data_IF_361169628380
#
_entry.id   IF_361169628380
#
_cell.length_a   1.000
_cell.length_b   1.000
_cell.length_c   1.000
_cell.angle_alpha   90.00
_cell.angle_beta   90.00
_cell.angle_gamma   90.00
#
_symmetry.space_group_name_H-M   'P 1'
#
loop_
_entity.id
_entity.type
_entity.pdbx_description
1 polymer ?
#
# COMPACT_ATOMS: atom_id res chain seq x y z
N UNK A 1 1.34 -0.72 29.91
CA UNK A 1 0.84 -0.06 28.46
C UNK A 1 1.72 -0.53 27.44
N UNK A 2 1.07 -1.24 26.09
CA UNK A 2 1.97 -1.45 25.02
C UNK A 2 2.08 0.26 24.34
N UNK A 3 3.45 0.93 24.56
CA UNK A 3 3.76 1.99 23.65
C UNK A 3 2.97 2.12 22.51
N UNK A 4 2.43 3.11 21.74
CA UNK A 4 2.43 2.88 20.51
C UNK A 4 3.67 3.87 19.37
N UNK A 5 3.59 2.88 19.05
CA UNK A 5 4.85 2.86 17.77
C UNK A 5 4.78 4.14 16.93
N UNK A 6 5.28 5.39 17.05
CA UNK A 6 5.47 6.58 16.14
C UNK A 6 6.38 5.86 15.23
N UNK A 7 6.01 6.73 14.04
CA UNK A 7 6.57 7.07 12.66
C UNK A 7 7.27 7.77 11.83
N UNK A 8 7.84 7.97 11.32
CA UNK A 8 8.09 9.34 10.68
C UNK A 8 7.74 8.71 8.76
N UNK A 9 6.91 9.24 8.23
CA UNK A 9 6.47 8.78 6.41
C UNK A 9 7.44 9.95 5.89
N UNK A 10 8.18 9.21 5.17
CA UNK A 10 8.91 9.79 4.18
C UNK A 10 8.67 9.68 2.89
N UNK A 11 8.90 10.68 2.02
CA UNK A 11 8.68 10.81 0.49
C UNK A 11 10.47 10.15 -0.26
N UNK A 12 9.96 8.72 -0.95
CA UNK A 12 11.20 8.14 -2.03
C UNK A 12 12.18 9.54 -2.75
N UNK A 13 11.30 10.25 -3.44
CA UNK A 13 11.98 11.28 -3.95
C UNK A 13 12.90 11.77 -3.77
N UNK A 14 12.70 12.34 -2.50
CA UNK A 14 13.81 13.11 -1.92
C UNK A 14 14.42 12.95 -0.49
N UNK A 15 13.64 12.48 0.56
CA UNK A 15 13.91 12.04 1.73
C UNK A 15 13.12 13.25 2.64
N UNK A 16 11.82 13.94 2.26
CA UNK A 16 11.27 14.78 2.87
C UNK A 16 9.98 13.88 3.36
N UNK A 17 9.50 14.09 4.87
CA UNK A 17 8.85 14.02 5.63
C UNK A 17 7.20 14.46 5.97
N UNK A 18 6.42 13.69 5.59
CA UNK A 18 4.97 14.15 5.76
C UNK A 18 4.46 14.65 6.95
N UNK A 19 3.78 15.38 7.13
CA UNK A 19 3.53 16.50 8.39
C UNK A 19 2.26 16.82 8.27
N UNK A 20 1.79 17.26 9.63
CA UNK A 20 0.27 17.93 9.34
C UNK A 20 1.23 19.79 9.69
N UNK A 21 0.59 20.46 8.60
CA UNK A 21 0.53 21.73 8.82
C UNK A 21 0.25 22.64 10.17
N UNK A 22 0.49 23.40 10.89
CA UNK A 22 0.06 23.96 11.61
C UNK A 22 -0.67 25.24 11.69
N UNK A 23 -0.90 25.26 10.30
CA UNK A 23 -1.34 26.81 9.62
C UNK A 23 -2.98 26.33 9.30
N UNK A 24 -3.75 25.92 10.26
CA UNK A 24 -5.53 26.33 9.82
C UNK A 24 -6.15 25.66 8.40
N UNK A 25 -5.46 25.47 7.58
CA UNK A 25 -6.05 25.15 6.16
C UNK A 25 -6.33 23.94 6.10
N UNK A 26 -7.79 23.71 5.59
CA UNK A 26 -8.47 22.07 5.50
C UNK A 26 -7.29 21.41 4.39
N UNK A 27 -6.34 21.67 3.63
CA UNK A 27 -5.24 21.27 2.74
C UNK A 27 -4.07 20.98 3.92
N UNK A 28 -4.61 20.32 5.22
CA UNK A 28 -3.52 20.82 6.54
C UNK A 28 -2.55 19.99 6.27
N UNK A 29 -2.13 18.95 5.46
CA UNK A 29 -0.53 18.29 5.23
C UNK A 29 0.21 18.46 4.52
N UNK A 30 1.32 18.73 4.90
CA UNK A 30 2.76 18.70 4.22
C UNK A 30 3.80 17.83 4.06
N UNK A 31 4.63 18.34 3.16
CA UNK A 31 5.90 17.32 2.99
C UNK A 31 7.49 18.54 3.79
N UNK A 32 8.36 18.20 4.23
CA UNK A 32 8.84 19.31 4.68
C UNK A 32 10.52 18.30 5.45
N UNK A 33 11.47 19.17 5.40
CA UNK A 33 12.88 18.61 5.45
C UNK A 33 12.25 17.89 7.39
N UNK A 34 12.98 16.39 7.74
CA UNK A 34 13.41 16.01 9.05
C UNK A 34 13.99 16.97 10.12
N UNK A 35 13.17 17.16 11.04
CA UNK A 35 13.25 17.50 12.47
C UNK A 35 13.03 19.66 12.12
N UNK A 36 12.49 19.91 11.15
CA UNK A 36 11.65 21.23 10.79
C UNK A 36 10.48 21.13 12.02
N UNK A 37 9.85 20.72 12.27
CA UNK A 37 8.96 20.30 13.14
C UNK A 37 8.83 19.02 13.51
N UNK A 38 9.23 18.46 14.96
CA UNK A 38 9.31 16.76 15.14
C UNK A 38 7.86 16.45 15.56
N UNK A 39 7.18 17.13 16.66
CA UNK A 39 6.07 16.40 16.78
C UNK A 39 5.06 16.37 15.86
N UNK A 40 4.73 17.33 14.70
CA UNK A 40 4.03 17.17 14.01
C UNK A 40 4.62 16.41 12.28
N UNK A 41 5.81 15.89 12.69
CA UNK A 41 6.00 15.06 11.80
C UNK A 41 5.98 13.51 11.93
N UNK A 42 5.58 13.04 13.15
CA UNK A 42 5.24 11.38 13.83
C UNK A 42 4.03 11.04 13.62
N UNK A 43 3.32 10.27 12.52
CA UNK A 43 2.38 9.57 12.79
C UNK A 43 2.22 8.29 13.47
N UNK A 44 1.01 7.83 14.35
CA UNK A 44 0.81 6.65 15.37
C UNK A 44 0.22 5.76 14.40
N UNK A 45 0.50 4.65 13.76
CA UNK A 45 0.16 3.95 13.43
C UNK A 45 -1.28 2.55 13.49
N UNK A 46 -2.28 2.81 13.19
CA UNK A 46 -3.20 2.20 13.92
C UNK A 46 -3.66 1.34 12.85
N UNK A 47 -3.36 -0.29 12.78
CA UNK A 47 -3.91 -1.42 11.99
C UNK A 47 -5.47 -1.30 12.25
N UNK A 48 -5.93 -1.60 10.66
CA UNK A 48 -7.19 -2.30 10.71
C UNK A 48 -8.03 -3.52 10.67
N UNK A 49 -8.96 -4.24 9.54
CA UNK A 49 -9.03 -5.55 9.74
C UNK A 49 -8.22 -6.32 8.48
N UNK A 50 -7.22 -5.68 8.04
CA UNK A 50 -6.55 -5.69 7.43
C UNK A 50 -4.64 -5.86 7.61
N UNK A 51 -3.59 -6.66 7.64
CA UNK A 51 -2.76 -6.29 8.22
C UNK A 51 -2.01 -4.91 6.73
N UNK A 52 -2.36 -4.72 6.09
CA UNK A 52 -2.53 -3.70 4.85
C UNK A 52 -3.21 -2.56 5.37
N UNK A 53 -3.92 -2.65 5.73
CA UNK A 53 -5.26 -1.52 6.41
C UNK A 53 -4.76 -0.44 7.61
N UNK A 54 -4.54 0.76 7.36
CA UNK A 54 -4.36 1.44 8.41
C UNK A 54 -4.74 2.65 8.77
N UNK A 55 -4.65 3.71 9.79
CA UNK A 55 -5.35 4.54 10.12
C UNK A 55 -3.65 5.67 10.86
N UNK A 56 -3.61 6.49 10.34
CA UNK A 56 -2.64 7.63 10.47
C UNK A 56 -2.55 8.72 11.53
N UNK A 57 -3.11 8.77 13.07
CA UNK A 57 -3.22 9.31 13.92
C UNK A 57 -1.95 10.23 14.07
N UNK A 58 -2.22 11.34 13.93
CA UNK A 58 -0.84 12.33 14.15
C UNK A 58 -0.23 12.74 15.90
N UNK A 59 0.75 12.49 16.18
CA UNK A 59 0.77 12.31 17.59
C UNK A 59 1.07 13.12 18.24
N UNK A 60 1.10 14.56 17.71
CA UNK A 60 0.66 15.74 18.45
C UNK A 60 -0.68 16.05 18.63
N UNK A 61 -1.91 15.90 17.93
CA UNK A 61 -3.24 16.66 17.75
C UNK A 61 -4.13 15.35 18.02
N UNK A 62 -4.05 13.94 18.05
CA UNK A 62 -4.89 12.75 17.05
C UNK A 62 -5.76 12.79 16.41
N UNK A 63 -5.19 14.19 15.17
CA UNK A 63 -6.49 13.99 14.26
C UNK A 63 -5.43 12.86 13.29
N UNK A 64 -6.50 12.41 12.38
CA UNK A 64 -6.19 11.35 11.24
C UNK A 64 -5.98 12.06 10.13
N UNK A 65 -5.16 10.88 9.24
CA UNK A 65 -4.52 11.42 8.21
C UNK A 65 -5.81 11.29 6.80
N UNK A 66 -6.50 12.53 6.33
CA UNK A 66 -7.85 12.44 5.57
C UNK A 66 -7.59 13.10 4.45
N UNK A 67 -8.26 12.39 3.46
CA UNK A 67 -7.76 12.46 1.48
C UNK A 67 -9.51 13.73 1.75
N UNK A 68 -9.49 14.74 1.14
CA UNK A 68 -10.95 15.74 1.23
C UNK A 68 -11.70 15.04 -0.23
N UNK A 69 -11.36 14.10 -1.11
CA UNK A 69 -11.47 13.44 -2.03
C UNK A 69 -11.21 12.57 -2.70
N UNK A 70 -11.93 12.16 -3.97
CA UNK A 70 -11.21 10.59 -4.96
C UNK A 70 -10.90 10.82 -5.80
N UNK A 71 -11.25 12.12 -6.54
CA UNK A 71 -10.84 12.80 -7.84
C UNK A 71 -9.12 12.65 -8.41
N UNK A 72 -8.58 12.73 -9.52
CA UNK A 72 -7.27 12.70 -9.68
C UNK A 72 -6.16 13.95 -9.14
N UNK A 73 -6.92 15.22 -8.71
CA UNK A 73 -6.11 16.02 -7.83
C UNK A 73 -7.25 16.34 -6.71
N UNK A 74 -7.34 15.81 -5.58
CA UNK A 74 -7.38 15.69 -4.20
C UNK A 74 -6.77 16.79 -3.37
N UNK A 75 -7.03 17.51 -1.90
CA UNK A 75 -6.51 17.87 -1.31
C UNK A 75 -6.08 16.53 0.31
N UNK A 76 -4.87 17.06 0.84
CA UNK A 76 -4.91 15.86 1.89
C UNK A 76 -4.72 16.76 3.20
N UNK A 77 -5.53 16.59 4.20
CA UNK A 77 -5.67 17.31 5.78
C UNK A 77 -5.16 16.52 6.72
N UNK A 78 -6.30 16.83 8.02
CA UNK A 78 -6.15 16.04 9.15
C UNK A 78 -8.18 16.38 9.81
N UNK A 79 -8.65 15.29 10.08
CA UNK A 79 -9.88 14.87 10.73
C UNK A 79 -10.19 13.89 11.25
N UNK A 80 -11.49 13.52 10.28
CA UNK A 80 -12.11 12.22 11.20
C UNK A 80 -11.13 10.93 10.56
N UNK A 81 -11.56 9.94 11.70
CA UNK A 81 -10.83 9.14 11.54
C UNK A 81 -11.05 7.74 10.17
N UNK A 82 -9.88 7.65 9.12
CA UNK A 82 -9.96 7.23 7.50
C UNK A 82 -9.02 5.98 7.68
N UNK A 83 -8.94 5.16 6.77
CA UNK A 83 -8.66 3.86 6.65
C UNK A 83 -7.47 4.16 5.49
N UNK A 84 -6.33 3.52 4.98
CA UNK A 84 -5.30 4.01 4.09
C UNK A 84 -5.41 2.39 3.74
N UNK A 85 -4.99 1.97 2.41
CA UNK A 85 -4.47 0.34 2.11
C UNK A 85 -2.98 1.17 1.64
N UNK A 86 -2.30 0.54 2.25
CA UNK A 86 -0.15 0.00 2.45
C UNK A 86 0.04 -0.66 0.96
N UNK A 87 -0.10 -0.23 -0.01
CA UNK A 87 0.71 -1.11 -1.13
C UNK A 87 1.91 -1.28 -1.67
N UNK A 88 2.72 -2.31 -1.28
CA UNK A 88 3.78 -2.30 -1.87
C UNK A 88 4.10 -2.91 -3.27
N UNK A 89 2.87 -3.22 -3.78
CA UNK A 89 3.22 -4.03 -5.38
C UNK A 89 3.57 -2.79 -6.23
N UNK A 90 3.54 -3.12 -7.27
CA UNK A 90 4.83 -2.57 -8.14
C UNK A 90 5.52 -1.05 -7.77
N UNK A 91 5.80 -1.29 -6.44
CA UNK A 91 6.79 -0.42 -6.21
C UNK A 91 8.43 -0.76 -6.34
N UNK A 92 9.30 0.31 -7.07
CA UNK A 92 10.89 0.50 -8.06
C UNK A 92 11.55 0.20 -6.43
N UNK A 93 11.21 0.85 -5.19
CA UNK A 93 12.05 1.15 -4.41
C UNK A 93 11.67 0.29 -2.90
N UNK A 94 12.88 -0.80 -3.28
CA UNK A 94 12.84 -1.96 -2.19
C UNK A 94 12.56 -1.25 -0.75
N UNK A 95 10.94 -2.00 0.13
CA UNK A 95 10.82 -1.28 1.64
C UNK A 95 9.91 -0.06 0.94
N UNK A 96 9.76 0.34 -0.02
CA UNK A 96 8.67 1.58 -0.05
C UNK A 96 7.24 1.07 -0.30
N UNK A 97 6.40 1.63 0.15
CA UNK A 97 4.56 1.62 -0.29
C UNK A 97 4.23 3.01 -0.80
N UNK A 98 2.87 2.42 -1.31
CA UNK A 98 2.04 3.63 -1.93
C UNK A 98 1.18 3.80 -0.65
N UNK A 99 0.33 4.61 -0.53
CA UNK A 99 -0.86 4.98 0.25
C UNK A 99 -2.05 5.46 -0.12
N UNK A 100 -3.02 4.58 -0.31
CA UNK A 100 -4.73 5.11 -1.06
C UNK A 100 -5.88 5.12 0.24
N UNK A 101 -6.19 6.01 -0.14
CA UNK A 101 -7.71 5.85 0.99
C UNK A 101 -8.39 4.87 0.62
N UNK A 102 -8.87 3.97 1.36
CA UNK A 102 -9.84 2.64 0.91
C UNK A 102 -11.18 3.36 0.32
N UNK A 103 -11.62 4.25 0.73
CA UNK A 103 -12.92 5.00 0.46
C UNK A 103 -12.82 5.50 -1.12
N UNK A 104 -11.39 5.79 -1.42
CA UNK A 104 -11.00 6.51 -3.21
C UNK A 104 -10.17 5.76 -3.75
N UNK A 105 -10.38 4.32 -4.38
CA UNK A 105 -9.16 3.43 -4.89
C UNK A 105 -8.89 3.80 -6.11
N UNK A 106 -7.70 3.55 -6.26
CA UNK A 106 -6.97 4.29 -7.24
C UNK A 106 -6.01 5.65 -7.59
N UNK A 107 -6.30 6.50 -6.30
CA UNK A 107 -5.56 7.72 -6.03
C UNK A 107 -4.35 7.24 -4.99
N UNK A 108 -3.56 7.62 -4.88
CA UNK A 108 -2.43 7.84 -3.89
C UNK A 108 -1.60 9.34 -3.59
N UNK A 109 -1.62 8.65 -2.50
CA UNK A 109 -0.35 10.22 -1.95
C UNK A 109 0.94 10.54 -2.59
N UNK A 110 0.28 11.61 -3.19
CA UNK A 110 1.43 12.43 -3.97
C UNK A 110 2.67 13.59 -3.33
N UNK A 111 3.56 13.33 -3.07
CA UNK A 111 4.08 14.19 -2.77
C UNK A 111 4.56 14.84 -4.56
N UNK A 112 3.96 16.46 -4.41
CA UNK A 112 4.26 16.68 -5.67
C UNK A 112 5.18 17.02 -6.17
N UNK A 113 5.64 16.39 -7.48
CA UNK A 113 6.53 16.18 -8.73
C UNK A 113 7.56 16.03 -7.89
N UNK A 114 7.61 15.32 -6.46
CA UNK A 114 9.38 14.74 -5.88
C UNK A 114 9.58 16.57 -5.54
N UNK A 115 9.77 17.63 -5.21
CA UNK A 115 10.21 18.33 -5.14
C UNK A 115 10.68 19.39 -4.00
N UNK A 116 12.26 18.92 -3.80
CA UNK A 116 12.80 19.27 -2.62
C UNK A 116 12.50 21.08 -2.65
N UNK A 117 11.94 21.18 -1.29
CA UNK A 117 11.86 22.67 -0.93
C UNK A 117 13.04 22.95 -0.02
N UNK A 118 13.32 24.24 -0.10
CA UNK A 118 14.39 24.64 1.45
C UNK A 118 14.07 24.81 2.90
N UNK A 119 15.07 25.09 3.88
CA UNK A 119 14.60 24.65 4.94
C UNK A 119 13.96 25.67 5.38
N UNK A 120 13.24 25.26 6.28
CA UNK A 120 12.01 25.91 6.86
C UNK A 120 10.39 26.12 5.70
N UNK A 121 11.11 25.98 4.44
CA UNK A 121 9.63 25.76 3.59
C UNK A 121 9.17 24.56 3.76
N UNK A 122 7.62 24.51 2.83
CA UNK A 122 6.67 22.85 3.10
C UNK A 122 6.02 23.29 1.61
N UNK A 123 5.93 21.57 1.21
CA UNK A 123 5.36 21.28 -0.33
C UNK A 123 3.73 21.14 0.20
N UNK A 124 2.76 21.07 -0.64
CA UNK A 124 1.57 21.07 -0.33
C UNK A 124 1.40 19.04 -0.53
N UNK A 125 0.87 18.60 0.07
CA UNK A 125 0.94 17.00 -0.15
C UNK A 125 -0.55 16.90 -0.96
N UNK A 126 -0.90 16.16 -1.83
CA UNK A 126 -1.99 16.22 -2.89
C UNK A 126 -2.43 14.30 -3.23
N UNK A 127 -3.96 14.14 -3.78
CA UNK A 127 -4.16 13.03 -4.24
C UNK A 127 -3.84 12.83 -5.48
N UNK A 128 -2.96 12.09 -5.96
CA UNK A 128 -2.76 11.97 -7.74
C UNK A 128 -3.25 10.31 -8.24
N UNK A 129 -3.45 10.09 -9.02
CA UNK A 129 -3.83 8.96 -10.01
C UNK A 129 -2.06 8.24 -10.33
N UNK A 130 -2.59 7.00 -10.66
CA UNK A 130 -1.28 6.23 -10.92
C UNK A 130 -0.54 6.60 -11.88
N UNK A 131 0.68 7.08 -12.06
CA UNK A 131 1.82 7.55 -13.61
C UNK A 131 2.77 6.64 -13.31
N UNK A 132 2.80 5.93 -14.39
CA UNK A 132 4.34 5.22 -14.51
C UNK A 132 5.88 6.17 -14.73
N UNK A 133 5.52 7.53 -14.95
CA UNK A 133 6.95 8.31 -15.14
C UNK A 133 6.68 8.88 -13.47
N UNK A 134 6.02 8.92 -12.88
CA UNK A 134 5.98 9.78 -11.52
C UNK A 134 5.44 8.86 -10.33
N UNK A 135 6.44 7.27 -10.12
CA UNK A 135 6.02 6.43 -9.06
C UNK A 135 7.07 7.10 -8.18
N UNK A 136 8.07 7.54 -7.78
CA UNK A 136 8.81 7.98 -7.05
C UNK A 136 8.35 9.50 -6.02
N UNK A 137 7.46 10.01 -6.62
CA UNK A 137 6.87 10.95 -5.85
C UNK A 137 5.41 10.45 -5.46
N UNK A 138 5.06 9.13 -5.32
CA UNK A 138 3.61 8.60 -5.09
C UNK A 138 3.86 7.16 -3.94
N UNK A 139 5.15 7.42 -3.75
CA UNK A 139 5.99 6.43 -2.98
C UNK A 139 6.70 6.25 -1.34
N UNK A 140 6.57 5.80 -0.66
CA UNK A 140 6.63 6.52 0.83
C UNK A 140 7.37 5.39 1.59
N UNK A 141 8.46 5.44 2.24
CA UNK A 141 8.81 4.87 3.26
C UNK A 141 8.19 4.79 5.50
N UNK A 142 8.15 4.44 5.55
CA UNK A 142 8.24 4.26 7.07
C UNK A 142 9.19 4.55 7.80
N UNK A 143 9.52 5.00 8.79
CA UNK A 143 10.64 4.88 9.69
C UNK A 143 10.66 5.10 11.61
N UNK A 144 10.88 3.90 12.06
CA UNK A 144 10.44 4.14 13.31
C UNK A 144 10.98 5.14 14.04
N UNK A 145 10.31 6.06 14.69
CA UNK A 145 10.57 7.64 15.01
C UNK A 145 11.75 7.03 16.74
N UNK A 146 11.38 6.13 17.08
CA UNK A 146 12.32 5.80 18.06
C UNK A 146 14.05 5.91 17.38
N UNK A 147 14.21 5.56 16.34
CA UNK A 147 15.37 5.90 15.52
C UNK A 147 16.15 3.91 15.59
N UNK A 148 15.03 3.20 15.57
CA UNK A 148 14.91 1.61 15.49
C UNK A 148 15.70 1.33 13.87
N UNK A 149 16.87 1.97 13.55
CA UNK A 149 17.47 1.04 12.42
C UNK A 149 18.17 -0.18 12.41
N UNK A 150 17.55 -1.29 12.52
CA UNK A 150 17.59 -2.43 12.12
C UNK A 150 16.76 -3.66 11.93
N UNK A 151 16.93 -4.50 11.49
CA UNK A 151 15.96 -5.74 11.43
C UNK A 151 16.13 -6.69 12.91
N UNK A 152 15.62 -6.04 13.92
CA UNK A 152 15.54 -6.87 14.99
C UNK A 152 14.28 -6.38 15.75
N UNK A 153 13.40 -6.33 15.55
CA UNK A 153 12.51 -5.95 17.15
C UNK A 153 11.77 -6.27 17.87
N UNK A 154 12.73 -7.30 19.08
CA UNK A 154 12.53 -8.47 19.42
C UNK A 154 13.68 -8.23 21.05
N UNK A 155 12.63 -8.27 22.16
CA UNK A 155 13.58 -7.59 23.65
C UNK A 155 14.14 -8.92 23.78
N UNK A 156 15.44 -8.51 24.98
CA UNK A 156 16.30 -9.55 25.05
C UNK A 156 15.92 -10.90 26.11
N UNK A 157 15.96 -12.12 26.08
CA UNK A 157 15.78 -12.76 26.96
C UNK A 157 15.72 -14.34 26.58
N UNK A 158 17.00 -15.26 27.76
CA UNK A 158 17.39 -16.61 27.25
C UNK A 158 18.33 -16.68 25.58
N UNK A 159 19.24 -16.55 25.59
CA UNK A 159 19.54 -16.92 24.63
C UNK A 159 21.29 -17.31 24.46
N UNK A 160 21.57 -18.72 23.88
CA UNK A 160 23.20 -18.62 24.30
C UNK A 160 23.27 -20.60 23.65
N UNK A 161 22.63 -21.48 23.72
CA UNK A 161 22.98 -22.38 23.06
C UNK A 161 21.74 -22.98 21.79
N UNK A 162 20.71 -22.41 21.54
CA UNK A 162 20.22 -22.34 20.38
C UNK A 162 19.98 -21.60 19.67
N UNK A 163 21.14 -20.59 19.23
CA UNK A 163 21.65 -19.48 18.10
C UNK A 163 22.65 -20.67 17.39
N UNK A 164 23.61 -21.69 17.68
CA UNK A 164 24.09 -21.98 16.39
C UNK A 164 23.67 -22.74 15.62
N UNK A 165 23.21 -23.74 16.22
CA UNK A 165 22.27 -24.94 15.20
C UNK A 165 21.00 -24.35 14.57
N UNK A 166 20.18 -23.17 14.55
CA UNK A 166 20.08 -22.46 13.77
C UNK A 166 20.58 -21.48 12.81
N UNK A 167 21.86 -21.23 13.13
CA UNK A 167 22.81 -20.24 11.86
C UNK A 167 23.58 -21.19 11.07
N UNK A 168 24.05 -22.52 11.40
CA UNK A 168 23.89 -23.35 10.83
C UNK A 168 23.05 -23.77 9.49
N UNK A 169 21.88 -23.88 10.27
CA UNK A 169 20.41 -24.44 9.31
C UNK A 169 20.65 -23.01 8.31
N UNK A 170 20.76 -21.78 8.92
CA UNK A 170 20.27 -20.67 7.62
C UNK A 170 21.08 -20.65 6.90
N UNK A 171 22.81 -20.82 7.09
CA UNK A 171 23.36 -20.70 6.21
C UNK A 171 23.74 -22.04 5.14
N UNK A 172 23.56 -22.95 5.51
CA UNK A 172 23.13 -23.83 4.72
C UNK A 172 21.90 -23.55 3.57
N UNK A 173 21.21 -23.23 3.73
CA UNK A 173 19.68 -22.84 3.46
C UNK A 173 20.27 -21.39 2.14
N UNK A 174 20.62 -19.91 2.85
CA UNK A 174 21.35 -19.56 2.22
C UNK A 174 22.49 -19.67 0.95
N UNK A 175 22.97 -20.90 1.40
CA UNK A 175 24.42 -21.13 0.06
C UNK A 175 23.90 -21.87 -0.46
N UNK A 176 22.39 -22.67 -0.04
CA UNK A 176 21.61 -22.98 -1.51
C UNK A 176 21.05 -22.32 -2.23
N UNK A 177 20.22 -21.55 -1.62
CA UNK A 177 19.59 -20.73 -2.28
C UNK A 177 20.64 -19.76 -3.57
N UNK A 178 21.78 -19.17 -2.64
CA UNK A 178 22.86 -18.73 -3.95
C UNK A 178 23.51 -19.36 -4.83
N UNK A 179 23.18 -20.73 -4.77
CA UNK A 179 23.52 -21.73 -5.84
C UNK A 179 23.12 -21.35 -6.75
N UNK A 180 21.68 -21.55 -6.39
CA UNK A 180 20.19 -21.68 -7.43
C UNK A 180 20.21 -20.16 -8.20
N UNK A 181 20.24 -19.29 -7.57
CA UNK A 181 20.29 -17.77 -8.12
C UNK A 181 21.41 -17.67 -9.04
N UNK A 182 22.51 -18.08 -8.57
CA UNK A 182 23.56 -18.09 -9.69
C UNK A 182 23.49 -19.20 -10.49
N UNK A 183 22.94 -20.17 -10.42
CA UNK A 183 22.55 -20.79 -11.58
C UNK A 183 21.44 -20.71 -12.83
N UNK A 184 20.73 -19.55 -12.00
CA UNK A 184 19.75 -19.02 -12.81
C UNK A 184 20.28 -17.60 -13.65
N UNK A 185 21.25 -16.90 -13.20
CA UNK A 185 22.21 -15.77 -13.55
C UNK A 185 22.95 -16.48 -14.94
N UNK A 186 23.77 -17.61 -14.62
CA UNK A 186 24.42 -18.14 -15.73
C UNK A 186 23.83 -18.68 -17.07
N UNK A 187 22.93 -19.54 -16.75
CA UNK A 187 21.55 -19.86 -17.93
C UNK A 187 20.93 -18.68 -19.03
N UNK A 188 20.92 -17.40 -17.61
CA UNK A 188 20.63 -16.44 -18.27
C UNK A 188 21.29 -15.39 -19.36
N UNK A 189 22.68 -15.62 -19.15
CA UNK A 189 24.19 -14.87 -19.78
C UNK A 189 24.31 -15.58 -21.01
N UNK A 190 24.28 -17.17 -20.69
CA UNK A 190 24.23 -17.96 -22.05
C UNK A 190 23.25 -17.93 -22.77
N UNK A 191 22.10 -17.71 -22.66
CA UNK A 191 21.00 -17.30 -23.38
C UNK A 191 20.59 -15.93 -24.50
N UNK A 192 21.10 -14.91 -23.48
CA UNK A 192 22.02 -13.51 -24.02
C UNK A 192 23.08 -13.62 -24.92
N UNK A 193 23.91 -14.35 -24.84
CA UNK A 193 25.32 -14.61 -25.73
C UNK A 193 24.47 -15.26 -26.58
N UNK A 194 23.89 -16.48 -26.54
CA UNK A 194 23.15 -16.89 -28.22
C UNK A 194 22.08 -16.11 -28.85
N UNK A 195 21.65 -15.44 -28.38
CA UNK A 195 20.83 -14.29 -29.09
C UNK A 195 21.40 -13.23 -29.98
N UNK A 196 22.58 -12.73 -28.86
CA UNK A 196 23.85 -11.93 -29.69
C UNK A 196 24.21 -12.82 -30.85
N UNK A 197 24.82 -14.12 -31.01
CA UNK A 197 25.63 -14.78 -31.61
C UNK A 197 24.73 -14.77 -33.05
N UNK A 198 23.60 -15.13 -32.94
CA UNK A 198 22.05 -15.22 -33.72
C UNK A 198 22.49 -13.38 -34.48
N UNK A 199 22.08 -12.54 -34.01
CA UNK A 199 21.66 -11.46 -34.05
C UNK A 199 23.25 -10.71 -35.18
N UNK A 200 23.74 -10.76 -34.62
CA UNK A 200 25.03 -10.85 -35.37
C UNK A 200 25.38 -11.43 -36.72
N UNK A 201 25.08 -12.78 -36.68
CA UNK A 201 25.31 -13.41 -38.02
C UNK A 201 24.01 -13.34 -38.99
N UNK A 202 23.39 -12.90 -38.64
CA UNK A 202 21.78 -11.94 -39.24
C UNK A 202 22.39 -10.92 -40.42
N UNK A 203 22.94 -9.81 -39.25
CA UNK A 203 23.74 -8.75 -40.20
C UNK A 203 24.50 -9.10 -40.99
N UNK A 204 25.60 -10.27 -40.75
CA UNK A 204 26.33 -10.82 -41.75
C UNK A 204 26.09 -11.71 -43.36
N UNK A 205 24.78 -11.83 -42.96
CA UNK A 205 23.90 -12.51 -44.05
C UNK A 205 22.91 -11.69 -44.53
N UNK A 206 22.97 -10.76 -44.08
CA UNK A 206 22.09 -9.53 -44.77
C UNK A 206 23.49 -8.37 -45.66
N UNK A 207 24.18 -8.54 -45.40
CA UNK A 207 25.95 -8.18 -45.71
C UNK A 207 26.16 -8.68 -46.70
N UNK A 208 25.99 -9.77 -47.06
CA UNK A 208 26.31 -11.16 -47.70
C UNK A 208 25.45 -11.07 -48.84
N UNK A 209 23.74 -10.81 -48.49
CA UNK A 209 22.70 -10.63 -49.79
C UNK A 209 22.88 -9.40 -50.40
N UNK A 210 23.12 -8.53 -50.06
CA UNK A 210 23.52 -7.17 -50.45
C UNK A 210 24.79 -6.91 -51.43
N UNK A 211 25.80 -7.72 -51.10
CA UNK A 211 27.02 -7.97 -51.98
C UNK A 211 26.87 -9.03 -53.14
N UNK A 212 25.57 -9.74 -52.71
CA UNK A 212 25.90 -10.65 -53.90
C UNK A 212 24.65 -9.44 -54.76
N UNK A 213 23.62 -9.38 -54.66
CA UNK A 213 22.64 -8.38 -55.39
C UNK A 213 23.40 -7.22 -55.91
N UNK A 214 24.17 -6.36 -55.65
CA UNK A 214 25.42 -5.53 -56.63
C UNK A 214 26.27 -6.23 -57.33
N UNK A 215 26.52 -7.65 -56.67
CA UNK A 215 27.28 -8.50 -57.25
C UNK A 215 26.95 -9.16 -58.51
N UNK A 216 26.44 -8.38 -59.83
CA UNK A 216 25.82 -9.34 -60.77
C UNK A 216 26.04 -10.19 -61.41
N UNK A 217 26.43 -11.87 -60.90
CA UNK A 217 26.89 -13.38 -61.26
C UNK A 217 26.29 -14.49 -60.00
N UNK A 218 26.34 -13.93 -59.35
CA UNK A 218 25.68 -14.77 -58.20
C UNK A 218 24.46 -15.56 -58.25
N UNK A 219 24.09 -16.92 -58.45
CA UNK A 219 22.83 -16.81 -58.98
C UNK A 219 21.91 -16.84 -58.38
N UNK A 220 20.37 -16.87 -59.00
CA UNK A 220 18.92 -16.48 -58.17
C UNK A 220 18.82 -17.27 -57.32
N UNK A 221 19.18 -18.98 -57.75
CA UNK A 221 19.18 -19.64 -56.51
C UNK A 221 19.79 -19.39 -55.20
N UNK A 222 21.39 -19.16 -55.48
CA UNK A 222 21.93 -18.23 -54.42
C UNK A 222 21.52 -17.51 -53.38
N UNK A 223 20.83 -16.51 -54.42
CA UNK A 223 20.31 -15.67 -53.26
C UNK A 223 18.80 -16.22 -52.94
N UNK A 224 18.12 -17.20 -53.16
CA UNK A 224 16.86 -17.44 -52.62
C UNK A 224 17.53 -18.33 -51.88
N UNK A 225 18.31 -19.44 -51.68
CA UNK A 225 18.71 -19.98 -50.60
C UNK A 225 19.13 -19.00 -49.44
N UNK A 226 19.92 -18.12 -49.46
CA UNK A 226 20.32 -16.91 -48.20
C UNK A 226 18.99 -16.90 -48.05
N UNK A 227 18.22 -15.91 -48.64
CA UNK A 227 16.53 -15.40 -48.36
C UNK A 227 16.00 -16.29 -47.37
N UNK A 228 16.09 -17.41 -48.02
CA UNK A 228 15.16 -18.83 -46.88
C UNK A 228 16.14 -18.62 -46.05
N UNK A 229 17.41 -19.17 -45.72
CA UNK A 229 18.19 -19.21 -44.54
C UNK A 229 17.73 -17.94 -44.03
N UNK A 230 17.83 -16.69 -44.19
CA UNK A 230 17.85 -15.79 -43.14
C UNK A 230 16.31 -15.77 -42.77
N UNK A 231 15.40 -15.95 -43.42
CA UNK A 231 14.26 -16.27 -42.96
C UNK A 231 13.63 -16.99 -42.01
N UNK A 232 14.04 -18.68 -41.95
CA UNK A 232 14.27 -19.41 -41.12
C UNK A 232 14.74 -19.54 -40.03
N UNK A 233 15.73 -18.27 -40.22
CA UNK A 233 16.94 -17.64 -38.68
C UNK A 233 15.93 -16.53 -38.05
N UNK A 234 15.23 -15.44 -38.30
CA UNK A 234 14.21 -15.09 -38.32
C UNK A 234 13.28 -15.30 -37.20
N UNK A 235 12.80 -16.35 -38.07
CA UNK A 235 11.84 -17.46 -37.42
C UNK A 235 12.23 -18.32 -36.01
N UNK A 236 13.58 -18.62 -35.75
CA UNK A 236 14.15 -19.09 -34.82
C UNK A 236 14.54 -18.58 -33.90
N UNK A 237 14.78 -17.17 -34.01
CA UNK A 237 14.80 -15.37 -33.31
C UNK A 237 13.55 -15.21 -32.86
N UNK A 238 12.56 -14.85 -33.41
CA UNK A 238 11.29 -14.96 -32.45
C UNK A 238 10.63 -16.16 -31.92
N UNK A 239 10.73 -16.95 -32.40
CA UNK A 239 10.55 -17.93 -31.61
C UNK A 239 11.98 -18.69 -30.04
N UNK A 240 13.17 -18.31 -30.16
CA UNK A 240 13.92 -18.15 -29.01
C UNK A 240 13.25 -16.85 -27.63
N UNK A 241 12.62 -15.49 -28.63
CA UNK A 241 12.66 -14.81 -28.15
C UNK A 241 10.76 -15.15 -26.99
N UNK A 242 10.37 -15.18 -28.22
CA UNK A 242 9.25 -16.08 -27.09
C UNK A 242 8.88 -17.06 -26.26
N UNK A 243 10.35 -18.25 -26.26
CA UNK A 243 10.79 -19.05 -25.24
C UNK A 243 11.17 -18.41 -24.22
N UNK A 244 12.06 -17.67 -24.18
CA UNK A 244 12.69 -16.62 -22.77
C UNK A 244 11.76 -15.91 -22.36
N UNK A 245 10.83 -15.19 -23.03
CA UNK A 245 9.50 -14.68 -22.49
C UNK A 245 8.23 -15.59 -21.71
N UNK A 246 8.10 -16.53 -22.42
CA UNK A 246 7.58 -17.86 -21.72
C UNK A 246 7.97 -18.50 -20.47
N UNK A 247 9.59 -17.89 -20.51
CA UNK A 247 10.15 -18.89 -19.25
C UNK A 247 10.05 -17.33 -17.79
N UNK A 248 10.05 -16.41 -18.61
CA UNK A 248 10.20 -15.20 -17.69
C UNK A 248 8.90 -15.30 -16.77
N UNK A 249 7.83 -15.70 -17.69
CA UNK A 249 6.30 -15.56 -17.43
C UNK A 249 6.11 -16.60 -16.38
N UNK A 250 6.86 -18.11 -16.71
CA UNK A 250 6.45 -19.06 -15.93
C UNK A 250 7.39 -19.08 -14.60
N UNK A 251 8.38 -18.83 -14.47
CA UNK A 251 9.18 -18.25 -13.78
C UNK A 251 8.28 -17.53 -12.52
N UNK A 252 7.94 -16.26 -12.93
CA UNK A 252 7.46 -15.35 -12.28
C UNK A 252 5.54 -15.93 -11.91
N UNK A 253 5.02 -17.15 -12.81
CA UNK A 253 4.20 -18.19 -12.36
C UNK A 253 4.69 -18.68 -10.71
N UNK A 254 5.62 -19.47 -10.86
CA UNK A 254 6.34 -20.86 -10.10
C UNK A 254 6.70 -19.25 -8.45
N UNK A 255 7.18 -18.35 -9.18
CA UNK A 255 7.18 -17.59 -7.90
C UNK A 255 6.28 -17.02 -7.24
N UNK A 256 5.29 -16.39 -7.92
CA UNK A 256 3.80 -16.22 -7.69
C UNK A 256 3.12 -17.37 -6.42
N UNK A 257 3.35 -18.63 -7.50
CA UNK A 257 2.63 -19.94 -6.38
C UNK A 257 3.32 -20.32 -5.09
N UNK A 258 4.61 -20.01 -4.97
CA UNK A 258 5.44 -19.96 -3.64
C UNK A 258 5.32 -19.16 -2.83
N UNK A 259 4.94 -18.11 -3.06
CA UNK A 259 4.27 -16.74 -2.29
C UNK A 259 2.70 -17.45 -1.79
N UNK A 260 1.84 -18.08 -2.37
CA UNK A 260 0.63 -18.57 -2.12
C UNK A 260 1.04 -19.73 -1.36
N UNK A 261 1.83 -20.79 -1.35
CA UNK A 261 2.04 -21.96 -0.39
C UNK A 261 2.54 -21.20 0.92
N UNK A 262 3.80 -20.60 0.85
CA UNK A 262 4.43 -19.51 1.85
C UNK A 262 2.95 -18.78 2.65
N UNK A 263 2.23 -18.57 2.25
CA UNK A 263 1.01 -17.75 2.86
C UNK A 263 -0.29 -19.32 3.19
N UNK A 264 -0.88 -19.49 3.20
CA UNK A 264 -0.75 -21.13 3.34
C UNK A 264 -0.76 -21.47 4.31
N UNK A 265 0.34 -21.64 4.52
CA UNK A 265 1.60 -22.85 5.53
C UNK A 265 1.56 -21.50 7.03
N UNK A 266 1.64 -20.37 6.32
CA UNK A 266 1.34 -19.16 7.58
C UNK A 266 -0.56 -19.33 7.87
N UNK A 267 -1.36 -19.66 7.78
CA UNK A 267 -2.45 -19.85 7.86
C UNK A 267 -2.86 -20.87 8.85
N UNK A 268 -1.97 -21.65 8.30
CA UNK A 268 -2.16 -23.24 9.22
C UNK A 268 -1.61 -23.20 10.40
N UNK A 269 -0.32 -22.21 10.57
CA UNK A 269 0.34 -21.94 11.62
C UNK A 269 -0.47 -21.35 12.56
N UNK A 270 -1.22 -20.11 12.42
CA UNK A 270 -2.00 -19.16 12.74
C UNK A 270 -3.06 -19.72 13.64
N UNK A 271 -4.19 -20.44 12.83
CA UNK A 271 -5.35 -21.55 13.24
C UNK A 271 -4.94 -22.78 14.58
N UNK A 272 -3.56 -22.92 14.15
CA UNK A 272 -3.16 -24.32 15.33
C UNK A 272 -2.36 -23.17 16.34
N UNK A 273 -2.59 -22.23 16.61
CA UNK A 273 -2.06 -21.42 17.44
C UNK A 273 -3.71 -20.71 18.47
N UNK A 274 -4.41 -20.02 17.53
CA UNK A 274 -5.39 -19.56 17.70
C UNK A 274 -6.52 -20.93 18.48
N UNK A 275 -6.26 -22.39 18.31
CA UNK A 275 -7.22 -23.37 18.57
C UNK A 275 -6.50 -23.73 20.10
N UNK A 276 -5.07 -23.54 20.14
CA UNK A 276 -4.31 -23.51 21.59
C UNK A 276 -4.86 -22.38 22.63
N UNK A 277 -5.36 -20.82 22.01
CA UNK A 277 -5.59 -19.95 22.73
C UNK A 277 -6.94 -20.53 23.34
N UNK A 278 -7.80 -20.57 22.61
CA UNK A 278 -9.10 -20.86 22.57
C UNK A 278 -8.98 -21.95 24.06
N UNK A 279 -8.49 -23.22 23.56
CA UNK A 279 -8.65 -24.39 24.57
C UNK A 279 -7.98 -23.28 26.07
N UNK A 280 -7.13 -22.64 26.18
CA UNK A 280 -6.28 -21.69 27.18
C UNK A 280 -7.46 -21.20 28.28
N UNK A 281 -8.24 -20.26 27.00
CA UNK A 281 -9.23 -19.48 27.90
C UNK A 281 -10.62 -19.90 28.48
N UNK A 282 -11.11 -21.09 27.87
CA UNK A 282 -12.30 -21.94 28.61
C UNK A 282 -11.42 -22.15 29.71
N UNK A 283 -10.18 -22.68 30.09
CA UNK A 283 -9.78 -23.24 31.19
C UNK A 283 -9.35 -22.11 31.94
N UNK A 284 -9.34 -20.90 32.05
CA UNK A 284 -9.32 -20.47 32.87
C UNK A 284 -10.88 -19.81 33.07
N UNK A 285 -11.80 -19.30 32.02
CA UNK A 285 -13.28 -19.47 33.03
C UNK A 285 -13.68 -20.40 33.84
N UNK A 286 -13.70 -21.86 33.27
CA UNK A 286 -13.67 -22.75 34.36
C UNK A 286 -12.89 -22.50 35.58
N UNK A 287 -11.85 -21.88 36.07
CA UNK A 287 -11.43 -21.23 37.19
C UNK A 287 -11.98 -20.16 37.64
N UNK A 288 -12.88 -19.45 36.99
CA UNK A 288 -13.21 -18.36 37.24
C UNK A 288 -14.57 -18.85 38.05
N UNK A 289 -15.48 -19.29 37.68
CA UNK A 289 -16.74 -19.78 37.86
C UNK A 289 -16.72 -20.34 39.37
N UNK A 290 -15.02 -21.78 39.12
CA UNK A 290 -15.19 -22.44 40.52
C UNK A 290 -14.64 -21.65 41.44
N UNK A 291 -14.50 -20.17 41.36
CA UNK A 291 -13.93 -19.17 42.14
C UNK A 291 -15.03 -18.29 42.92
N UNK A 292 -15.78 -18.13 41.46
CA UNK A 292 -16.84 -16.96 41.74
C UNK A 292 -17.86 -17.67 42.90
N UNK A 293 -18.01 -18.76 43.04
CA UNK A 293 -18.90 -19.95 43.34
C UNK A 293 -18.78 -19.61 44.95
N UNK A 294 -17.49 -19.91 45.26
CA UNK A 294 -16.69 -20.00 46.71
C UNK A 294 -16.78 -19.08 47.15
N UNK A 295 -16.62 -17.88 46.75
CA UNK A 295 -17.20 -16.53 47.24
C UNK A 295 -18.23 -15.41 47.39
N UNK A 296 -19.38 -16.63 46.77
CA UNK A 296 -20.81 -16.17 47.09
C UNK A 296 -21.27 -16.69 48.39
N UNK A 297 -20.72 -18.16 48.09
CA UNK A 297 -20.77 -18.98 49.50
C UNK A 297 -20.38 -18.45 50.98
N UNK A 298 -19.02 -17.26 51.29
CA UNK A 298 -18.61 -16.72 51.68
C UNK A 298 -19.45 -15.37 52.33
N UNK A 299 -20.54 -15.14 51.45
CA UNK A 299 -21.24 -13.91 51.95
C UNK A 299 -22.70 -13.53 52.88
N UNK A 300 -22.80 -14.62 53.40
CA UNK A 300 -24.23 -14.87 53.90
C UNK A 300 -24.32 -14.87 55.72
N UNK A 301 -23.28 -14.29 56.70
CA UNK A 301 -22.78 -14.92 57.50
C UNK A 301 -22.53 -13.17 58.68
N UNK A 302 -23.32 -12.34 58.58
CA UNK A 302 -23.19 -10.97 59.83
C UNK A 302 -24.43 -10.73 60.03
N UNK A 303 -24.87 -10.56 60.98
CA UNK A 303 -26.38 -9.80 61.43
C UNK A 303 -26.19 -8.34 61.81
N UNK A 304 -27.37 -7.73 62.23
CA UNK A 304 -27.48 -6.13 62.24
C UNK A 304 -28.36 -5.84 63.65
N UNK A 305 -27.94 -4.89 64.38
CA UNK A 305 -28.51 -3.98 65.33
C UNK A 305 -29.05 -2.67 65.67
N UNK A 306 -29.90 -1.82 66.28
CA UNK A 306 -30.63 -0.60 66.84
C UNK A 306 -30.24 -0.54 67.79
N UNK A 307 -30.60 1.49 67.71
CA UNK A 307 -31.27 2.15 68.55
C UNK A 307 -31.91 3.51 68.15
N UNK A 308 -33.44 4.10 68.06
CA UNK A 308 -33.58 4.86 68.64
C UNK A 308 -33.28 5.65 69.17
N UNK A 309 -33.88 7.26 69.53
CA UNK A 309 -35.27 7.71 69.60
C UNK A 309 -35.60 9.32 69.18
N UNK A 310 -36.76 9.96 69.32
CA UNK A 310 -37.93 9.95 69.19
C UNK A 310 -38.77 11.17 69.24
N UNK A 311 -39.85 11.61 69.27
CA UNK A 311 -41.01 12.59 69.18
C UNK A 311 -41.36 12.97 67.94
N UNK A 312 -42.71 13.78 68.04
CA UNK A 312 -43.59 14.76 67.18
C UNK A 312 -44.45 15.67 67.59
N UNK A 313 -45.40 16.70 66.80
CA UNK A 313 -45.71 16.38 65.95
C UNK A 313 -45.94 17.88 65.41
N UNK A 314 -46.86 18.42 64.20
CA UNK A 314 -47.73 17.96 63.47
C UNK A 314 -48.07 18.53 62.14
N UNK A 315 -48.95 17.96 61.40
CA UNK A 315 -49.64 18.33 59.93
C UNK A 315 -50.62 18.94 60.22
N UNK A 316 -51.41 19.61 58.90
CA UNK A 316 -51.46 18.96 57.51
C UNK A 316 -51.88 20.60 56.51
N UNK A 317 -52.29 20.55 55.57
CA UNK A 317 -52.69 19.43 55.02
C UNK A 317 -52.44 19.76 53.12
N UNK A 318 -52.26 18.69 52.29
CA UNK A 318 -52.78 18.72 51.29
C UNK A 318 -53.37 19.78 49.90
N UNK A 319 -52.45 18.91 48.66
CA UNK A 319 -53.39 19.27 47.11
C UNK A 319 -53.42 19.97 46.40
N UNK A 320 -53.79 20.06 44.90
CA UNK A 320 -53.38 18.55 44.20
C UNK A 320 -53.25 19.07 42.92
N UNK A 321 -53.13 17.84 42.09
CA UNK A 321 -51.68 18.14 40.89
C UNK A 321 -52.37 18.77 39.44
N UNK A 322 -51.37 18.98 38.45
CA UNK A 322 -51.73 19.51 37.47
C UNK A 322 -51.19 18.05 36.13
N UNK A 323 -52.47 17.51 35.35
CA UNK A 323 -51.43 17.09 34.44
C UNK A 323 -51.88 17.92 33.24
N UNK A 324 -50.75 17.63 31.77
CA UNK A 324 -51.54 18.08 30.68
C UNK A 324 -51.04 17.89 29.49
N UNK A 325 -51.65 17.35 28.47
CA UNK A 325 -51.93 17.11 27.17
C UNK A 325 -51.23 18.26 26.52
N UNK A 326 -50.58 18.15 25.26
CA UNK A 326 -50.68 17.16 24.36
C UNK A 326 -49.74 16.95 23.05
N UNK A 327 -49.76 15.76 22.21
CA UNK A 327 -49.41 15.93 21.16
C UNK A 327 -49.58 16.38 19.83
N UNK A 328 -49.29 17.00 18.39
CA UNK A 328 -47.92 16.28 17.93
C UNK A 328 -47.47 17.93 17.09
N UNK A 329 -46.29 17.08 16.06
CA UNK A 329 -45.93 18.62 14.88
C UNK A 329 -46.58 18.78 13.75
N UNK A 330 -46.44 19.65 13.41
CA UNK A 330 -45.83 20.09 11.83
C UNK A 330 -44.84 21.15 11.25
N UNK A 331 -44.10 20.87 10.54
CA UNK A 331 -44.09 20.92 9.23
C UNK A 331 -44.29 22.28 8.32
N UNK A 332 -43.48 22.66 7.57
CA UNK A 332 -42.94 23.85 6.26
C UNK A 332 -41.79 24.64 6.32
N UNK A 333 -41.21 24.20 4.88
CA UNK A 333 -41.72 24.66 3.56
C UNK A 333 -42.42 26.25 3.59
N UNK A 334 -42.08 27.45 3.02
CA UNK A 334 -40.98 27.49 1.77
C UNK A 334 -40.13 28.68 1.50
N UNK A 335 -39.90 29.27 0.98
CA UNK A 335 -40.27 29.12 -1.04
C UNK A 335 -39.21 29.40 -1.72
N UNK A 336 -38.86 29.40 -3.31
CA UNK A 336 -38.15 29.99 -4.00
C UNK A 336 -37.73 31.29 -4.66
N UNK A 337 -36.76 31.47 -5.35
CA UNK A 337 -36.87 32.43 -6.20
C UNK A 337 -36.26 32.12 -7.91
N UNK A 338 -36.50 32.46 -8.96
CA UNK A 338 -35.52 32.01 -9.78
C UNK A 338 -34.98 32.88 -10.66
N UNK A 339 -33.66 32.83 -11.45
CA UNK A 339 -33.59 33.17 -13.09
C UNK A 339 -32.35 33.04 -13.53
N UNK A 340 -32.51 32.50 -14.68
CA UNK A 340 -31.21 32.44 -16.05
C UNK A 340 -30.33 33.32 -15.99
N UNK A 341 -29.55 32.59 -16.73
CA UNK A 341 -28.93 32.79 -17.73
C UNK A 341 -28.40 31.35 -18.68
N UNK A 342 -28.30 31.70 -19.91
CA UNK A 342 -27.90 30.56 -20.73
C UNK A 342 -25.85 31.06 -20.82
N UNK A 343 -25.29 30.08 -21.05
CA UNK A 343 -23.80 30.21 -21.48
C UNK A 343 -23.94 28.84 -22.40
N UNK A 344 -23.46 29.45 -24.03
CA UNK A 344 -23.39 29.02 -25.11
C UNK A 344 -22.30 28.24 -25.43
N UNK A 345 -22.38 27.01 -25.47
CA UNK A 345 -21.26 25.88 -26.03
C UNK A 345 -20.62 26.33 -27.46
N UNK A 346 -19.23 26.72 -27.33
CA UNK A 346 -18.32 26.50 -28.67
C UNK A 346 -18.55 25.68 -29.80
N UNK A 347 -18.71 25.90 -31.07
CA UNK A 347 -18.49 24.98 -32.20
C UNK A 347 -17.57 23.87 -32.04
N UNK A 348 -17.62 23.16 -32.83
CA UNK A 348 -16.38 21.51 -33.23
C UNK A 348 -15.34 22.62 -33.99
N UNK A 349 -13.99 22.52 -34.34
CA UNK A 349 -12.99 23.19 -34.99
C UNK A 349 -13.35 21.70 -36.18
N UNK A 350 -13.23 22.19 -37.38
CA UNK A 350 -13.61 22.01 -38.64
C UNK A 350 -11.79 21.15 -38.75
N UNK A 351 -12.08 20.13 -38.78
CA UNK A 351 -10.78 19.77 -39.56
C UNK A 351 -10.42 19.51 -40.92
N UNK A 352 -9.15 19.98 -41.14
CA UNK A 352 -8.44 20.11 -42.35
C UNK A 352 -8.08 19.18 -43.23
N UNK A 353 -8.33 18.09 -43.62
CA UNK A 353 -7.86 17.08 -44.36
C UNK A 353 -7.34 18.04 -45.62
N UNK A 354 -6.33 17.53 -45.29
CA UNK A 354 -5.31 17.74 -46.70
C UNK A 354 -5.56 16.43 -47.61
N UNK A 355 -6.28 16.83 -48.81
CA UNK A 355 -5.96 15.42 -49.96
C UNK A 355 -4.82 16.34 -50.69
N UNK A 356 -3.47 15.27 -50.64
CA UNK A 356 -2.83 15.15 -51.42
C UNK A 356 -2.78 14.66 -52.64
N UNK A 357 -3.07 14.83 -53.71
CA UNK A 357 -3.33 14.52 -55.16
C UNK A 357 -2.00 13.86 -55.49
N UNK A 358 -1.76 12.79 -55.42
CA UNK A 358 -0.60 11.74 -56.53
C UNK A 358 -1.08 11.39 -57.81
N UNK A 359 -0.26 12.81 -58.60
CA UNK A 359 -0.34 12.51 -59.97
C UNK A 359 0.26 11.62 -60.69
N UNK A 360 -0.37 10.82 -61.08
CA UNK A 360 0.38 9.86 -61.76
C UNK A 360 0.64 10.31 -63.49
N UNK A 361 2.05 10.21 -63.76
CA UNK A 361 2.26 10.65 -65.33
C UNK A 361 2.30 9.27 -66.30
N UNK A 362 2.24 9.27 -67.50
CA UNK A 362 2.50 8.59 -68.41
C UNK A 362 3.67 8.77 -68.98
#
# INVERSE_FOLDING_TARGET
MAEESAFYITSVAHGMVLARSPNGQPSGVVAQNRGDQDAPQKWLVERGSEPNIVALRCASTNDYLHANGGASWATVGTGAKQWWKVDAVNVTAPGACRLSPVEHTGVFLNHFQGIRVAKGQSMKVHMWQWEQPNQFCLTWYFFPADGSFGPNGAAPGAASEASNARIDELEAGKTEAEKKLKALEDNKMASEAKLKELQDRTREYDAKLAELEHGKTGSAATIAELQDKLARRDGELEAQKGALKKNVDDQKAADAQRAQDTAANHEAKTHKKEEKTQKKALKQEDKAHKKAAKHAEKAQTTPQKLEQTSRLPPTPPASPPQQKLTVPATKGVSNEVKNCKHVVLPPPRKIRRKVVGIVYAQ
#
